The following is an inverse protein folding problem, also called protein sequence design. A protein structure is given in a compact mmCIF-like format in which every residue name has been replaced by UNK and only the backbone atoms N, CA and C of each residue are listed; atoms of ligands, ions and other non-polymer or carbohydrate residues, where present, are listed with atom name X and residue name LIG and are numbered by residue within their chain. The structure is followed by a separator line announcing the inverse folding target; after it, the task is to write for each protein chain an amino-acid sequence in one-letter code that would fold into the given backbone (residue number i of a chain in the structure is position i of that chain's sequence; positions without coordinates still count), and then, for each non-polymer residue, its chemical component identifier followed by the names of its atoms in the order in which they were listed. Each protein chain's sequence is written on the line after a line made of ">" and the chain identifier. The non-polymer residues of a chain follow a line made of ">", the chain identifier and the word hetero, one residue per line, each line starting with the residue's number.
data_IF_387850849303
#
_entry.id   IF_387850849303
#
_cell.length_a   1.000
_cell.length_b   1.000
_cell.length_c   1.000
_cell.angle_alpha   90.00
_cell.angle_beta   90.00
_cell.angle_gamma   90.00
#
_symmetry.space_group_name_H-M   'P 1'
#
loop_
_entity.id
_entity.type
_entity.pdbx_description
1 polymer ?
#
# COMPACT_ATOMS: atom_id res chain seq x y z
N UNK A 1 -11.07 1.44 3.81
CA UNK A 1 -11.17 1.70 4.99
C UNK A 1 -9.31 1.55 5.18
N UNK A 2 -8.84 2.51 5.86
CA UNK A 2 -7.03 2.02 6.29
C UNK A 2 -7.29 0.95 7.92
N UNK A 3 -6.90 -0.20 7.11
CA UNK A 3 -7.14 -1.25 8.18
C UNK A 3 -6.08 -1.30 8.90
N UNK A 4 -5.76 -1.05 10.55
CA UNK A 4 -4.76 -0.78 11.33
C UNK A 4 -4.05 -1.96 10.64
N UNK A 5 -3.17 -2.63 10.05
CA UNK A 5 -2.34 -3.78 10.31
C UNK A 5 -0.70 -3.33 10.16
N UNK A 6 0.68 -4.07 10.53
CA UNK A 6 1.33 -4.27 10.31
C UNK A 6 2.17 -4.59 8.76
N UNK A 7 2.39 -3.43 8.22
CA UNK A 7 3.12 -3.02 7.21
C UNK A 7 4.54 -2.90 6.64
N UNK A 8 5.41 -4.03 6.17
CA UNK A 8 6.44 -3.83 5.56
C UNK A 8 6.63 -3.00 4.31
N UNK A 9 7.54 -1.91 4.12
CA UNK A 9 7.73 -0.89 3.13
C UNK A 9 9.04 -1.21 2.99
N UNK A 10 9.44 -1.55 1.55
CA UNK A 10 11.11 -1.37 1.18
C UNK A 10 11.38 0.01 0.56
N UNK A 11 12.38 0.47 0.66
CA UNK A 11 12.56 1.39 0.15
C UNK A 11 14.15 1.16 -0.88
N UNK A 12 13.75 1.92 -1.74
CA UNK A 12 15.41 1.80 -3.01
C UNK A 12 16.00 2.68 -2.49
N UNK A 13 17.30 2.65 -3.63
CA UNK A 13 18.48 3.40 -2.95
C UNK A 13 17.90 5.20 -3.11
N UNK A 14 17.47 5.16 -4.16
CA UNK A 14 16.83 6.68 -4.32
C UNK A 14 15.85 7.05 -2.72
N UNK A 15 15.46 6.82 -2.50
CA UNK A 15 14.62 6.93 -1.32
C UNK A 15 15.30 7.03 -0.14
N UNK A 16 16.73 6.04 -0.01
CA UNK A 16 17.50 6.03 0.87
C UNK A 16 18.54 7.66 1.21
N UNK A 17 18.55 7.60 -0.28
CA UNK A 17 19.30 8.84 -0.32
C UNK A 17 18.54 10.23 -0.01
N UNK A 18 17.41 10.43 -0.13
CA UNK A 18 16.71 11.63 -0.01
C UNK A 18 16.04 11.59 1.51
N UNK A 19 15.94 10.60 1.97
CA UNK A 19 15.93 10.63 3.97
C UNK A 19 17.41 10.82 4.28
N UNK A 20 18.54 10.22 3.59
CA UNK A 20 19.75 11.17 4.57
C UNK A 20 19.86 12.51 4.35
N UNK A 21 19.47 12.77 2.99
CA UNK A 21 19.23 14.69 3.04
C UNK A 21 18.59 15.09 3.93
N UNK A 22 17.24 14.73 3.99
CA UNK A 22 16.34 15.28 5.31
C UNK A 22 16.91 15.04 6.08
N UNK A 23 17.44 13.95 6.66
CA UNK A 23 18.28 13.55 8.08
C UNK A 23 19.75 14.98 8.68
N UNK A 24 20.24 14.96 7.06
CA UNK A 24 21.54 15.69 7.35
C UNK A 24 21.03 17.14 7.42
N UNK A 25 19.71 17.64 6.82
CA UNK A 25 19.27 18.98 7.02
C UNK A 25 18.50 19.71 7.68
N UNK A 26 17.92 18.18 8.76
CA UNK A 26 17.40 18.41 9.64
C UNK A 26 16.00 18.81 9.68
N UNK A 27 14.88 19.08 8.32
CA UNK A 27 14.16 19.55 7.62
C UNK A 27 12.82 18.37 7.65
N UNK A 28 11.98 18.73 8.85
CA UNK A 28 10.84 18.14 10.09
C UNK A 28 10.20 18.43 8.38
N UNK A 29 9.73 19.39 8.39
CA UNK A 29 8.67 19.31 6.91
C UNK A 29 8.85 18.25 5.72
N UNK A 30 9.90 18.32 4.90
CA UNK A 30 10.51 17.19 4.08
C UNK A 30 10.06 15.86 4.67
N UNK A 31 10.36 15.86 6.04
CA UNK A 31 10.54 14.39 6.81
C UNK A 31 9.27 14.28 6.77
N UNK A 32 7.82 14.91 7.28
CA UNK A 32 6.59 14.63 6.75
C UNK A 32 6.35 14.46 5.22
N UNK A 33 6.44 15.01 4.37
CA UNK A 33 6.28 15.11 3.46
C UNK A 33 6.68 13.51 2.96
N UNK A 34 8.08 13.32 3.06
CA UNK A 34 8.59 11.74 2.67
C UNK A 34 7.83 10.58 3.38
N UNK A 35 7.53 11.08 4.32
CA UNK A 35 6.90 9.66 5.73
C UNK A 35 5.61 9.89 4.62
N UNK A 36 5.02 10.75 4.63
CA UNK A 36 3.58 10.82 3.68
C UNK A 36 3.53 9.86 2.45
N UNK A 37 4.22 10.28 1.51
CA UNK A 37 5.08 9.52 0.13
C UNK A 37 5.24 7.94 0.06
N UNK A 38 6.13 8.28 1.35
CA UNK A 38 6.78 6.48 1.04
C UNK A 38 5.95 5.68 2.25
N UNK A 39 5.54 5.89 3.09
CA UNK A 39 5.19 4.49 3.90
C UNK A 39 3.25 5.14 3.74
N UNK A 40 2.91 6.19 3.45
CA UNK A 40 1.54 5.95 3.72
C UNK A 40 0.87 5.96 2.31
N UNK A 41 1.01 6.31 1.01
CA UNK A 41 0.79 5.76 -0.06
C UNK A 41 1.25 4.67 -0.50
N UNK A 42 2.82 4.34 -0.03
CA UNK A 42 2.89 2.34 -0.68
C UNK A 42 1.99 1.36 0.30
N UNK A 43 1.49 1.69 1.61
CA UNK A 43 0.43 1.18 2.53
C UNK A 43 -0.92 0.91 1.50
N UNK A 44 -1.38 1.91 1.43
CA UNK A 44 -2.85 2.35 0.21
C UNK A 44 -2.85 2.02 -1.03
N UNK A 45 -1.98 2.06 -1.74
CA UNK A 45 -1.35 0.97 -3.23
C UNK A 45 -1.64 -0.29 -2.63
N UNK A 46 -0.37 -1.09 -1.60
CA UNK A 46 -0.54 -2.22 -1.14
C UNK A 46 -1.81 -2.77 -0.84
N UNK A 47 -2.71 -2.28 0.24
CA UNK A 47 -4.30 -2.29 0.80
C UNK A 47 -4.88 -2.57 -0.98
N UNK A 48 -4.77 -1.49 -1.74
CA UNK A 48 -5.92 -1.45 -3.08
C UNK A 48 -5.88 -2.59 -3.63
N UNK A 49 -4.59 -3.16 -4.14
CA UNK A 49 -4.28 -4.29 -4.93
C UNK A 49 -5.14 -5.70 -4.38
N UNK A 50 -4.62 -5.93 -3.08
CA UNK A 50 -5.52 -6.93 -2.16
C UNK A 50 -6.97 -6.75 -2.41
N UNK A 51 -7.67 -5.71 -2.64
CA UNK A 51 -8.98 -5.82 -2.57
C UNK A 51 -9.21 -5.83 -4.21
N UNK A 52 -8.63 -5.48 -4.87
CA UNK A 52 -8.83 -5.92 -6.54
C UNK A 52 -9.06 -7.88 -6.61
N UNK A 53 -7.66 -8.00 -5.82
CA UNK A 53 -7.72 -9.68 -6.15
C UNK A 53 -9.14 -10.08 -5.70
N UNK A 54 -9.33 -9.57 -4.28
CA UNK A 54 -10.41 -10.11 -3.61
C UNK A 54 -12.01 -10.00 -4.58
N UNK A 55 -12.19 -9.09 -5.22
CA UNK A 55 -13.23 -9.39 -5.73
C UNK A 55 -13.05 -9.82 -7.45
N UNK A 56 -11.77 -9.72 -7.98
CA UNK A 56 -11.94 -10.65 -9.38
C UNK A 56 -11.61 -11.69 -8.94
N UNK A 57 -11.23 -12.57 -7.88
CA UNK A 57 -11.66 -13.76 -7.27
C UNK A 57 -13.13 -14.53 -7.12
N UNK A 58 -13.81 -13.48 -6.70
CA UNK A 58 -15.33 -13.63 -6.78
C UNK A 58 -16.19 -13.61 -8.24
N UNK A 59 -16.23 -14.81 -8.96
CA UNK A 59 -17.36 -14.73 -10.08
C UNK A 59 -18.65 -14.92 -9.35
N UNK A 60 -19.13 -13.32 -9.62
CA UNK A 60 -20.61 -13.94 -8.79
C UNK A 60 -21.74 -14.56 -9.51
N UNK A 61 -21.16 -15.66 -11.01
CA UNK A 61 -22.12 -16.42 -11.40
C UNK A 61 -22.22 -17.70 -11.53
N UNK A 62 -20.95 -18.11 -10.69
CA UNK A 62 -20.83 -19.87 -10.00
C UNK A 62 -21.49 -20.39 -9.51
N UNK A 63 -22.25 -19.46 -8.02
CA UNK A 63 -23.45 -20.06 -7.28
C UNK A 63 -24.73 -20.18 -8.44
N UNK A 64 -24.58 -19.83 -8.96
CA UNK A 64 -26.12 -20.00 -10.07
C UNK A 64 -25.78 -21.07 -10.85
N UNK A 65 -25.50 -22.00 -11.07
CA UNK A 65 -25.13 -22.91 -11.83
C UNK A 65 -25.13 -24.16 -10.68
N UNK A 66 -25.89 -24.13 -9.96
CA UNK A 66 -26.32 -25.36 -9.14
C UNK A 66 -27.30 -26.50 -10.48
N UNK A 67 -26.83 -27.64 -10.61
CA UNK A 67 -27.83 -28.26 -11.36
C UNK A 67 -29.48 -28.81 -10.43
N UNK A 68 -30.35 -28.59 -11.10
CA UNK A 68 -31.55 -29.13 -10.32
C UNK A 68 -31.51 -30.80 -10.55
N UNK A 69 -31.39 -31.24 -9.42
CA UNK A 69 -31.19 -32.81 -9.49
C UNK A 69 -32.99 -33.25 -9.50
#
# INVERSE_FOLDING_TARGET
>A
MLEIRKAAVSLDEQDLMELERIVTDGDEKEALRFLRKCVYERIIRAQQGRLKSHLDAASPVEGFIQPNK
#
